data_IF_169321081194
#
_entry.id   IF_169321081194
#
_cell.length_a   1.000
_cell.length_b   1.000
_cell.length_c   1.000
_cell.angle_alpha   90.00
_cell.angle_beta   90.00
_cell.angle_gamma   90.00
#
_symmetry.space_group_name_H-M   'P 1'
#
loop_
_entity.id
_entity.type
_entity.pdbx_description
1 polymer ?
#
# COMPACT_ATOMS: atom_id res chain seq x y z
N UNK A 1 -49.16 19.53 5.31
CA UNK A 1 -48.16 20.40 4.39
C UNK A 1 -47.56 18.98 4.26
N UNK A 2 -48.36 18.26 3.06
CA UNK A 2 -47.78 17.14 2.91
C UNK A 2 -46.75 16.97 1.34
N UNK A 3 -45.67 16.53 1.45
CA UNK A 3 -45.19 16.95 0.25
C UNK A 3 -45.28 16.01 -1.04
N UNK A 4 -46.06 16.04 -2.18
CA UNK A 4 -46.96 15.26 -3.09
C UNK A 4 -45.42 14.48 -3.46
N UNK A 5 -44.65 15.21 -3.73
CA UNK A 5 -43.37 14.67 -4.72
C UNK A 5 -42.98 13.48 -3.61
N UNK A 6 -42.58 14.08 -2.69
CA UNK A 6 -42.03 12.34 -1.64
C UNK A 6 -42.95 11.22 -1.85
N UNK A 7 -44.25 11.29 -1.99
CA UNK A 7 -45.41 10.21 -1.73
C UNK A 7 -45.36 9.56 -3.40
N UNK A 8 -45.37 10.55 -4.47
CA UNK A 8 -45.03 10.06 -5.22
C UNK A 8 -44.11 8.95 -6.16
N UNK A 9 -42.69 9.06 -5.14
CA UNK A 9 -41.26 8.68 -4.94
C UNK A 9 -41.20 7.00 -4.09
N UNK A 10 -42.22 7.33 -3.16
CA UNK A 10 -42.63 6.40 -2.40
C UNK A 10 -43.52 4.78 -3.10
N UNK A 11 -44.01 4.83 -4.02
CA UNK A 11 -44.76 4.60 -4.62
C UNK A 11 -44.96 3.90 -6.10
N UNK A 12 -43.41 4.17 -6.42
CA UNK A 12 -43.03 3.94 -7.66
C UNK A 12 -41.62 3.01 -7.42
N UNK A 13 -41.49 2.22 -6.32
CA UNK A 13 -40.53 1.51 -5.24
C UNK A 13 -39.45 1.52 -6.31
N UNK A 14 -38.83 2.86 -6.50
CA UNK A 14 -37.54 3.30 -7.00
C UNK A 14 -36.18 3.32 -5.88
N UNK A 15 -35.92 2.24 -5.91
CA UNK A 15 -34.59 2.83 -4.75
C UNK A 15 -34.26 3.98 -4.19
N UNK A 16 -34.30 5.10 -3.44
CA UNK A 16 -33.30 6.05 -3.38
C UNK A 16 -31.89 5.91 -3.30
N UNK A 17 -31.66 5.78 -4.72
CA UNK A 17 -30.10 5.64 -4.79
C UNK A 17 -29.54 6.96 -3.78
N UNK A 18 -29.11 6.68 -3.10
CA UNK A 18 -27.92 7.58 -2.13
C UNK A 18 -27.05 7.07 -3.20
N UNK A 19 -26.39 8.56 -3.59
CA UNK A 19 -25.07 8.97 -4.52
C UNK A 19 -24.02 8.65 -2.96
N UNK A 20 -23.55 8.02 -3.09
CA UNK A 20 -22.42 7.66 -2.45
C UNK A 20 -21.46 8.64 -3.30
N UNK A 21 -21.08 9.39 -2.90
CA UNK A 21 -19.71 10.57 -3.55
C UNK A 21 -18.81 10.16 -3.23
N UNK A 22 -18.40 9.02 -2.49
CA UNK A 22 -16.69 8.60 -2.65
C UNK A 22 -17.03 7.27 -2.99
N UNK A 23 -17.10 7.08 -4.44
CA UNK A 23 -16.68 6.01 -5.62
C UNK A 23 -15.08 5.73 -5.43
N UNK A 24 -14.45 4.99 -5.02
CA UNK A 24 -14.15 3.79 -4.99
C UNK A 24 -12.72 4.53 -4.79
N UNK A 25 -12.05 3.96 -4.48
CA UNK A 25 -10.52 2.96 -4.24
C UNK A 25 -9.86 2.95 -3.08
N UNK A 26 -9.73 1.73 -2.77
CA UNK A 26 -9.29 0.92 -1.31
C UNK A 26 -8.23 2.14 -0.95
N UNK A 27 -8.55 2.87 0.27
CA UNK A 27 -7.37 4.04 1.40
C UNK A 27 -6.62 2.51 2.19
N UNK A 28 -5.77 2.28 1.70
CA UNK A 28 -4.72 2.00 1.92
C UNK A 28 -3.63 3.28 2.58
N UNK A 29 -4.00 4.19 3.35
CA UNK A 29 -3.18 5.22 3.71
C UNK A 29 -2.52 4.32 4.50
N UNK A 30 -1.01 4.27 3.98
CA UNK A 30 0.15 3.34 4.96
C UNK A 30 1.26 4.73 5.14
N UNK A 31 0.58 5.60 6.48
CA UNK A 31 1.50 6.42 7.00
C UNK A 31 3.20 5.76 6.91
N UNK A 32 3.70 6.79 6.78
CA UNK A 32 5.20 6.33 7.04
C UNK A 32 5.77 5.62 8.33
N UNK A 33 5.18 5.95 9.42
CA UNK A 33 5.71 5.33 10.48
C UNK A 33 5.07 3.86 11.12
N UNK A 34 3.96 3.60 9.50
CA UNK A 34 3.42 2.17 10.07
C UNK A 34 4.27 1.42 9.30
N UNK A 35 4.65 1.71 8.03
CA UNK A 35 5.38 1.05 7.29
C UNK A 35 6.89 0.51 7.44
N UNK A 36 7.54 2.37 8.11
CA UNK A 36 9.16 2.04 8.16
C UNK A 36 9.51 0.60 9.17
N UNK A 37 9.00 0.62 9.90
CA UNK A 37 9.42 -0.23 11.30
C UNK A 37 9.48 -1.86 10.24
N UNK A 38 8.18 -2.20 9.72
CA UNK A 38 8.41 -3.22 8.99
C UNK A 38 9.11 -3.26 7.81
N UNK A 39 9.85 -2.50 7.18
CA UNK A 39 10.54 -2.36 5.84
C UNK A 39 12.19 -2.44 6.54
N UNK A 40 11.95 -1.85 8.09
CA UNK A 40 13.71 -1.99 8.46
C UNK A 40 13.97 -3.35 8.96
N UNK A 41 13.22 -4.13 9.45
CA UNK A 41 13.00 -5.61 9.85
C UNK A 41 12.94 -6.49 8.79
N UNK A 42 12.25 -6.36 7.60
CA UNK A 42 12.66 -7.07 6.28
C UNK A 42 13.99 -6.71 5.87
N UNK A 43 14.46 -5.31 6.21
CA UNK A 43 15.90 -5.26 5.39
C UNK A 43 17.34 -5.75 6.31
N UNK A 44 16.92 -5.85 7.80
CA UNK A 44 17.67 -6.53 8.57
C UNK A 44 17.88 -8.03 8.50
N UNK A 45 16.35 -8.55 7.98
CA UNK A 45 17.06 -10.07 8.39
C UNK A 45 17.34 -10.55 6.99
N UNK A 46 16.84 -9.71 5.19
CA UNK A 46 17.62 -9.83 4.14
C UNK A 46 19.67 -9.45 4.70
N UNK A 47 20.01 -8.77 5.07
CA UNK A 47 20.92 -8.39 5.89
C UNK A 47 22.04 -9.76 6.79
N UNK A 48 21.04 -10.43 7.36
CA UNK A 48 21.23 -11.52 7.98
C UNK A 48 21.19 -13.26 7.09
N UNK A 49 20.58 -13.12 6.44
CA UNK A 49 20.65 -13.88 5.77
C UNK A 49 22.07 -14.33 4.49
N UNK A 50 23.26 -14.76 5.08
CA UNK A 50 24.27 -15.06 4.28
C UNK A 50 24.46 -15.89 2.85
N UNK A 51 23.18 -16.48 2.78
CA UNK A 51 22.33 -17.16 1.46
C UNK A 51 22.46 -16.27 0.47
N UNK A 52 22.05 -14.77 0.85
CA UNK A 52 21.90 -13.54 -0.50
C UNK A 52 23.35 -13.51 -0.96
N UNK A 53 23.14 -13.51 -2.45
CA UNK A 53 24.13 -12.81 -3.02
C UNK A 53 23.95 -10.97 -2.68
N UNK A 54 25.64 -10.78 -2.21
CA UNK A 54 26.05 -9.65 -2.14
C UNK A 54 25.05 -8.56 -2.83
N UNK A 55 25.25 -8.69 -4.22
CA UNK A 55 24.27 -7.83 -5.37
C UNK A 55 22.66 -8.21 -5.20
N UNK A 56 21.98 -8.59 -4.22
CA UNK A 56 20.30 -9.42 -3.88
C UNK A 56 20.05 -7.67 -3.93
N UNK A 57 19.42 -7.69 -5.56
CA UNK A 57 18.22 -6.74 -6.05
C UNK A 57 17.64 -6.13 -5.09
N UNK A 58 16.42 -7.49 -4.63
CA UNK A 58 15.46 -6.65 -3.69
C UNK A 58 16.09 -6.17 -2.58
N UNK A 59 17.32 -6.39 -1.98
CA UNK A 59 18.02 -5.68 -0.82
C UNK A 59 18.15 -4.53 -1.03
N UNK A 60 18.49 -3.60 -2.60
CA UNK A 60 18.93 -2.00 -2.92
C UNK A 60 17.41 -1.58 -3.36
N UNK A 61 16.64 -2.25 -3.67
CA UNK A 61 15.14 -1.87 -3.36
C UNK A 61 14.29 -1.47 -2.37
N UNK A 62 14.57 -2.42 -1.08
CA UNK A 62 13.83 -2.19 0.15
C UNK A 62 14.94 -0.85 0.50
N UNK A 63 16.54 -1.06 0.77
CA UNK A 63 17.13 0.13 1.16
C UNK A 63 16.55 1.55 0.34
N UNK A 64 16.36 2.02 -0.80
CA UNK A 64 16.15 3.07 -1.44
C UNK A 64 14.36 3.19 -0.84
N UNK A 65 14.02 2.77 -0.64
CA UNK A 65 12.75 3.11 0.24
C UNK A 65 12.31 3.43 1.50
N UNK A 66 13.77 2.73 2.27
CA UNK A 66 13.73 3.41 3.93
C UNK A 66 14.94 4.62 3.62
N UNK A 67 15.64 4.75 2.76
CA UNK A 67 16.11 5.89 2.68
C UNK A 67 15.15 7.05 1.89
N UNK A 68 14.23 6.81 1.48
CA UNK A 68 12.90 7.76 1.25
C UNK A 68 12.61 7.73 2.23
N UNK A 69 11.98 7.28 3.32
CA UNK A 69 11.64 7.21 4.33
C UNK A 69 12.07 7.82 5.91
N UNK A 70 13.66 8.11 5.31
CA UNK A 70 14.26 8.50 6.49
C UNK A 70 14.43 10.26 6.03
N UNK A 71 14.18 10.48 4.81
CA UNK A 71 13.72 11.93 4.20
C UNK A 71 12.37 13.02 4.65
N UNK A 72 11.13 11.69 4.76
CA UNK A 72 10.28 12.02 5.45
C UNK A 72 9.92 12.44 6.64
N UNK A 73 8.92 13.36 7.04
CA UNK A 73 8.78 13.53 8.32
C UNK A 73 7.80 12.21 8.45
N UNK A 74 7.65 12.00 10.24
CA UNK A 74 6.59 10.58 10.63
C UNK A 74 4.82 10.75 10.49
N UNK A 75 4.93 12.39 10.25
CA UNK A 75 3.50 12.97 9.81
C UNK A 75 3.37 12.79 8.32
N UNK A 76 4.63 12.81 7.08
CA UNK A 76 4.12 12.44 5.99
C UNK A 76 3.15 11.54 5.53
N UNK A 77 2.65 11.84 4.34
CA UNK A 77 1.54 10.63 3.72
C UNK A 77 2.64 10.44 2.77
N UNK A 78 2.41 9.03 1.72
CA UNK A 78 2.88 8.59 0.63
C UNK A 78 1.53 8.66 -0.41
N UNK A 79 2.16 9.53 -1.39
CA UNK A 79 1.19 9.86 -2.45
C UNK A 79 0.22 8.04 -2.75
N UNK A 80 -0.99 7.84 -3.68
CA UNK A 80 -1.74 6.86 -4.05
C UNK A 80 -0.15 6.07 -5.28
N UNK A 81 0.50 7.40 -6.24
CA UNK A 81 1.17 6.38 -6.68
C UNK A 81 2.93 5.66 -6.18
N UNK A 82 3.17 6.61 -5.19
CA UNK A 82 4.71 5.94 -4.09
C UNK A 82 4.02 4.45 -3.74
N UNK A 83 2.75 4.64 -2.79
CA UNK A 83 2.04 3.65 -2.25
C UNK A 83 1.97 2.25 -2.93
N UNK A 84 1.71 2.69 -4.13
CA UNK A 84 1.62 1.20 -5.55
C UNK A 84 2.70 1.04 -5.66
N UNK A 85 4.06 2.15 -6.24
CA UNK A 85 5.28 1.66 -6.33
C UNK A 85 5.69 0.93 -5.05
N UNK A 86 5.25 0.94 -3.71
CA UNK A 86 6.10 0.40 -2.89
C UNK A 86 5.38 -0.92 -2.74
N UNK A 87 4.45 -1.22 -3.00
CA UNK A 87 3.69 -2.73 -2.99
C UNK A 87 3.90 -3.50 -4.03
N UNK A 88 4.33 -2.63 -5.51
CA UNK A 88 4.85 -3.40 -6.37
C UNK A 88 6.48 -3.87 -6.64
N UNK A 89 7.66 -2.69 -6.07
CA UNK A 89 8.83 -3.22 -5.45
C UNK A 89 8.69 -4.33 -4.41
N UNK A 90 8.06 -4.52 -3.16
CA UNK A 90 7.86 -5.53 -1.96
C UNK A 90 7.60 -6.43 -3.06
N UNK A 91 6.87 -6.39 -3.69
CA UNK A 91 6.32 -7.82 -4.50
C UNK A 91 7.24 -8.47 -5.40
N UNK A 92 7.72 -7.42 -5.81
CA UNK A 92 9.48 -7.61 -6.85
C UNK A 92 10.45 -8.47 -5.90
N UNK A 93 10.06 -7.67 -4.66
CA UNK A 93 11.59 -7.86 -3.81
C UNK A 93 11.32 -9.56 -2.97
N UNK A 94 10.13 -9.86 -2.78
CA UNK A 94 10.01 -11.08 -1.97
C UNK A 94 9.78 -12.24 -3.62
N UNK A 95 9.68 -11.87 -4.51
CA UNK A 95 9.34 -12.99 -5.81
C UNK A 95 10.95 -13.18 -6.52
N UNK A 96 11.85 -12.14 -5.78
CA UNK A 96 12.90 -12.11 -6.10
C UNK A 96 13.82 -13.16 -4.86
N UNK A 97 13.85 -12.78 -3.94
CA UNK A 97 13.87 -13.62 -2.49
C UNK A 97 13.43 -15.31 -2.57
N UNK A 98 12.05 -15.44 -3.20
CA UNK A 98 11.94 -16.96 -3.38
C UNK A 98 12.91 -17.49 -4.11
N UNK A 99 13.02 -16.93 -5.75
CA UNK A 99 14.16 -17.06 -6.68
C UNK A 99 15.39 -17.95 -6.05
N UNK A 100 15.76 -16.58 -5.12
CA UNK A 100 17.28 -17.20 -4.47
C UNK A 100 16.74 -18.34 -3.55
N UNK A 101 15.86 -18.03 -2.80
CA UNK A 101 15.66 -19.23 -2.08
C UNK A 101 15.44 -20.95 -2.56
N UNK A 102 15.08 -20.95 -3.80
CA UNK A 102 14.75 -21.78 -4.59
C UNK A 102 16.10 -22.26 -5.67
N UNK A 103 16.80 -21.26 -5.95
CA UNK A 103 18.21 -21.53 -6.48
C UNK A 103 19.24 -22.20 -5.32
N UNK A 104 19.00 -22.28 -4.81
CA UNK A 104 20.48 -22.10 -3.38
C UNK A 104 19.91 -23.89 -3.06
#
# INVERSE_FOLDING_TARGET
>A
MDCPAALERIKEDRPITIKDDKGNTSKCIVEVVTVQPDMRELYETMNRLHLLSSDFEGKAKVKSWLDKFEMMQASDELSDTEARQLIFDLESAHNAFNRELHSA
#
